data_IF_656892149723
#
_entry.id   IF_656892149723
#
_cell.length_a   1.000
_cell.length_b   1.000
_cell.length_c   1.000
_cell.angle_alpha   90.00
_cell.angle_beta   90.00
_cell.angle_gamma   90.00
#
_symmetry.space_group_name_H-M   'P 1'
#
loop_
_entity.id
_entity.type
_entity.pdbx_description
1 polymer ?
#
# COMPACT_ATOMS: atom_id res chain seq x y z
N UNK A 1 -9.36 21.73 36.23
CA UNK A 1 -9.91 20.66 35.38
C UNK A 1 -8.92 19.63 35.02
N UNK A 2 -9.38 18.23 34.85
CA UNK A 2 -8.48 17.25 34.97
C UNK A 2 -7.89 17.05 33.09
N UNK A 3 -6.76 17.16 33.41
CA UNK A 3 -6.09 16.82 32.11
C UNK A 3 -6.36 15.44 31.13
N UNK A 4 -6.79 15.42 30.36
CA UNK A 4 -6.93 14.36 29.49
C UNK A 4 -5.89 13.07 29.49
N UNK A 5 -6.11 11.34 30.11
CA UNK A 5 -4.99 10.58 30.21
C UNK A 5 -5.50 9.96 29.09
N UNK A 6 -4.75 8.25 28.42
CA UNK A 6 -5.41 7.85 27.84
C UNK A 6 -4.38 6.89 27.31
N UNK A 7 -4.20 5.54 26.98
CA UNK A 7 -3.31 4.38 26.27
C UNK A 7 -4.14 3.92 25.16
N UNK A 8 -3.26 3.77 23.94
CA UNK A 8 -4.03 3.25 22.38
C UNK A 8 -3.03 1.99 22.64
N UNK A 9 -3.61 1.01 22.17
CA UNK A 9 -2.81 -0.49 21.72
C UNK A 9 -3.14 -0.98 19.91
N UNK A 10 -2.48 -1.05 19.51
CA UNK A 10 -2.61 -1.71 18.60
C UNK A 10 -1.09 -2.95 18.27
N UNK A 11 -1.42 -4.48 18.67
CA UNK A 11 -0.44 -4.65 18.37
C UNK A 11 -0.71 -6.34 16.88
N UNK A 12 -0.01 -6.31 16.30
CA UNK A 12 0.03 -7.41 15.09
C UNK A 12 0.83 -8.46 15.49
N UNK A 13 0.49 -9.43 15.76
CA UNK A 13 1.39 -11.20 15.79
C UNK A 13 1.38 -11.91 14.82
N UNK A 14 2.56 -12.05 14.34
CA UNK A 14 2.10 -12.94 12.85
C UNK A 14 3.15 -14.34 13.33
N UNK A 15 2.02 -15.23 13.54
CA UNK A 15 2.43 -16.87 13.51
C UNK A 15 3.69 -17.18 12.48
N UNK A 16 4.18 -18.17 12.67
CA UNK A 16 5.38 -19.07 11.78
C UNK A 16 4.45 -19.73 10.00
N UNK A 17 3.00 -19.78 10.34
CA UNK A 17 1.97 -20.14 9.54
C UNK A 17 0.93 -18.96 8.60
N UNK A 18 1.80 -18.03 8.76
CA UNK A 18 1.12 -16.79 8.34
C UNK A 18 -0.12 -16.61 8.84
N UNK A 19 -0.94 -17.33 9.97
CA UNK A 19 -1.66 -16.62 10.32
C UNK A 19 -1.31 -15.39 11.34
N UNK A 20 -2.56 -14.12 11.50
CA UNK A 20 -2.19 -13.15 11.79
C UNK A 20 -3.27 -12.84 12.64
N UNK A 21 -3.09 -12.64 13.91
CA UNK A 21 -4.01 -12.25 15.38
C UNK A 21 -3.39 -10.84 15.69
N UNK A 22 -4.67 -9.76 15.31
CA UNK A 22 -4.68 -8.44 15.64
C UNK A 22 -4.94 -7.81 17.19
N UNK A 23 -4.21 -7.54 18.15
CA UNK A 23 -4.93 -7.29 19.43
C UNK A 23 -4.97 -5.71 19.27
N UNK A 24 -5.97 -5.30 19.98
CA UNK A 24 -5.98 -3.56 20.22
C UNK A 24 -6.84 -3.53 21.44
N UNK A 25 -6.82 -2.33 22.03
CA UNK A 25 -6.83 -1.75 23.44
C UNK A 25 -8.43 -1.51 23.16
N UNK A 26 -9.07 -2.46 24.00
CA UNK A 26 -10.88 -2.15 24.26
C UNK A 26 -10.96 -2.28 25.83
N UNK A 27 -12.07 -2.44 25.57
CA UNK A 27 -12.87 -3.04 27.41
C UNK A 27 -12.75 -4.35 28.17
N UNK A 28 -11.95 -4.95 27.21
CA UNK A 28 -11.34 -6.35 27.56
C UNK A 28 -10.32 -6.47 28.48
N UNK A 29 -9.95 -5.44 28.33
CA UNK A 29 -8.37 -5.52 29.10
C UNK A 29 -8.51 -4.51 30.80
N UNK A 30 -7.47 -5.13 31.07
CA UNK A 30 -7.75 -5.21 32.83
C UNK A 30 -6.62 -3.74 33.19
N UNK A 31 -7.23 -2.67 33.83
CA UNK A 31 -6.54 -2.20 34.47
C UNK A 31 -6.88 -2.06 36.31
N UNK A 32 -5.61 -0.90 36.79
CA UNK A 32 -5.42 -0.63 38.01
C UNK A 32 -5.00 0.72 38.27
N UNK A 33 -5.26 1.17 39.28
CA UNK A 33 -4.48 2.27 40.09
C UNK A 33 -3.64 2.65 40.63
N UNK A 34 -3.40 1.24 41.20
CA UNK A 34 -2.57 0.67 42.52
C UNK A 34 -1.61 -0.41 41.77
N UNK A 35 -0.82 -0.14 41.76
CA UNK A 35 0.25 -1.22 41.80
C UNK A 35 1.00 -2.30 42.91
N UNK A 36 0.45 -2.98 43.79
CA UNK A 36 0.52 -3.37 45.19
C UNK A 36 2.08 -4.44 44.73
N UNK A 37 2.13 -4.89 43.33
CA UNK A 37 3.43 -6.16 43.23
C UNK A 37 3.87 -5.87 41.88
N UNK A 38 5.25 -6.00 42.39
CA UNK A 38 6.17 -5.84 40.90
C UNK A 38 5.79 -6.91 39.90
N UNK A 39 5.59 -7.64 40.41
CA UNK A 39 5.69 -8.71 39.31
C UNK A 39 4.30 -8.98 38.28
N UNK A 40 3.46 -7.68 37.94
CA UNK A 40 2.47 -7.68 37.25
C UNK A 40 2.82 -8.34 35.69
N UNK A 41 4.23 -7.79 35.21
CA UNK A 41 4.52 -8.49 34.13
C UNK A 41 4.75 -10.14 33.44
N UNK A 42 4.47 -10.64 34.63
CA UNK A 42 4.41 -12.28 34.66
C UNK A 42 3.10 -12.92 34.06
N UNK A 43 3.27 -13.72 32.94
CA UNK A 43 2.13 -14.39 32.90
C UNK A 43 1.35 -15.39 33.53
N UNK A 44 2.33 -15.85 34.59
CA UNK A 44 1.38 -16.30 36.02
C UNK A 44 0.83 -15.42 36.68
N UNK A 45 1.19 -14.08 36.35
CA UNK A 45 0.27 -13.21 37.84
C UNK A 45 -1.20 -13.30 37.66
N UNK A 46 -2.27 -13.04 39.11
CA UNK A 46 -3.29 -13.20 39.00
C UNK A 46 -3.69 -11.87 39.28
N UNK A 47 -4.71 -11.57 38.52
CA UNK A 47 -4.93 -10.32 37.62
C UNK A 47 -6.60 -9.99 37.95
N UNK A 48 -6.88 -11.21 38.79
CA UNK A 48 -8.62 -11.16 38.91
C UNK A 48 -9.28 -10.13 39.73
N UNK A 49 -8.15 -9.59 40.38
CA UNK A 49 -8.86 -7.94 41.57
C UNK A 49 -8.63 -6.61 40.51
N UNK A 50 -8.15 -6.80 39.32
CA UNK A 50 -8.39 -6.00 38.31
C UNK A 50 -9.30 -5.08 37.49
N UNK A 51 -9.90 -3.98 37.61
CA UNK A 51 -11.03 -3.29 37.17
C UNK A 51 -10.76 -3.56 35.58
N UNK A 52 -12.05 -3.59 34.76
CA UNK A 52 -12.13 -3.45 33.40
C UNK A 52 -11.92 -2.21 32.82
N UNK A 53 -10.53 -2.18 32.04
CA UNK A 53 -10.41 -0.79 31.35
C UNK A 53 -11.48 0.20 31.19
N UNK A 54 -11.63 1.41 31.19
CA UNK A 54 -12.18 2.45 31.02
C UNK A 54 -12.07 3.23 29.71
N UNK A 55 -13.04 2.68 29.04
CA UNK A 55 -13.08 3.16 27.54
C UNK A 55 -14.14 4.61 27.88
N UNK A 56 -13.07 5.66 27.63
CA UNK A 56 -13.37 7.43 27.83
C UNK A 56 -14.13 7.57 26.38
N UNK A 57 -13.86 7.22 25.56
CA UNK A 57 -14.76 7.50 24.14
C UNK A 57 -14.43 7.03 23.04
N UNK A 58 -15.84 6.58 22.10
CA UNK A 58 -15.08 6.09 20.43
C UNK A 58 -14.35 7.08 20.06
N UNK A 59 -13.19 6.17 19.45
CA UNK A 59 -11.98 7.40 18.55
C UNK A 59 -12.60 8.70 17.81
N UNK A 60 -13.71 8.85 17.47
CA UNK A 60 -14.53 9.98 16.93
C UNK A 60 -14.64 10.90 17.88
N UNK A 61 -14.95 10.93 19.10
CA UNK A 61 -15.10 11.68 19.95
C UNK A 61 -14.26 12.04 21.03
N UNK A 62 -12.52 11.42 20.79
CA UNK A 62 -11.26 11.61 21.58
C UNK A 62 -11.12 12.80 21.27
N UNK A 63 -10.86 13.64 22.96
CA UNK A 63 -10.21 14.76 23.04
C UNK A 63 -9.04 14.96 22.36
N UNK A 64 -8.24 13.82 21.86
CA UNK A 64 -6.92 13.90 20.86
C UNK A 64 -7.77 13.46 19.69
N UNK A 65 -8.03 13.72 19.30
CA UNK A 65 -8.62 14.06 17.55
C UNK A 65 -8.97 12.51 17.19
N UNK A 66 -9.23 12.47 16.13
CA UNK A 66 -9.26 11.44 15.31
C UNK A 66 -8.09 11.13 14.84
N UNK A 67 -7.77 9.84 15.33
CA UNK A 67 -6.90 8.70 14.64
C UNK A 67 -6.92 8.12 13.64
N UNK A 68 -6.17 8.51 12.36
CA UNK A 68 -5.98 7.90 11.06
C UNK A 68 -5.68 6.83 10.78
N UNK A 69 -4.82 6.24 11.50
CA UNK A 69 -3.83 4.56 11.48
C UNK A 69 -4.57 3.92 12.68
N UNK A 70 -5.71 4.11 13.38
CA UNK A 70 -6.12 3.32 14.71
C UNK A 70 -7.52 3.23 14.68
N UNK A 71 -7.88 2.42 13.24
CA UNK A 71 -8.94 2.11 12.69
C UNK A 71 -9.49 0.35 13.44
N UNK A 72 -10.13 0.75 14.73
CA UNK A 72 -10.62 -1.05 15.06
C UNK A 72 -11.67 -1.30 14.42
N UNK A 73 -12.53 -0.33 14.05
CA UNK A 73 -14.15 -0.69 13.74
C UNK A 73 -14.09 -0.65 12.19
N UNK A 74 -13.09 -1.10 11.38
CA UNK A 74 -13.16 -1.73 10.32
C UNK A 74 -13.98 -0.15 8.96
N UNK A 75 -14.52 0.85 9.63
CA UNK A 75 -14.93 2.03 9.32
C UNK A 75 -14.18 3.30 8.04
N UNK A 76 -13.98 2.89 7.07
CA UNK A 76 -13.43 4.05 6.04
C UNK A 76 -11.56 4.06 6.28
N UNK A 77 -11.49 3.95 5.07
CA UNK A 77 -9.93 4.15 4.68
C UNK A 77 -9.93 5.82 4.54
N UNK A 78 -9.19 6.50 5.41
CA UNK A 78 -8.96 7.63 5.17
C UNK A 78 -8.30 8.29 3.97
N UNK A 79 -8.85 8.83 3.05
CA UNK A 79 -7.61 9.44 2.06
C UNK A 79 -6.52 10.25 2.66
N UNK A 80 -5.26 10.03 3.59
CA UNK A 80 -4.32 10.92 3.50
C UNK A 80 -3.94 11.71 2.75
N UNK A 81 -3.80 12.75 2.92
CA UNK A 81 -2.24 13.85 1.97
C UNK A 81 -1.39 13.13 1.92
N UNK A 82 -0.83 12.66 0.81
CA UNK A 82 0.69 12.11 0.99
C UNK A 82 1.55 12.65 1.52
N UNK A 83 1.59 14.25 1.56
CA UNK A 83 2.56 15.41 2.32
C UNK A 83 2.25 14.51 4.09
N UNK A 84 1.21 14.12 4.68
CA UNK A 84 1.06 13.66 6.01
C UNK A 84 1.48 12.37 6.74
N UNK A 85 1.79 11.26 5.40
CA UNK A 85 2.20 9.61 5.37
C UNK A 85 3.74 9.60 4.92
N UNK A 86 4.48 8.96 5.68
CA UNK A 86 5.86 8.65 6.21
C UNK A 86 6.11 8.11 4.21
N UNK A 87 6.92 8.83 3.58
CA UNK A 87 7.46 8.18 2.10
C UNK A 87 7.73 6.41 2.05
N UNK A 88 7.07 5.88 1.45
CA UNK A 88 7.57 4.46 1.01
C UNK A 88 8.69 4.41 0.17
N UNK A 89 9.53 3.45 0.41
CA UNK A 89 10.50 3.29 -0.22
C UNK A 89 10.88 3.63 -1.87
N UNK A 90 9.55 3.28 -2.38
CA UNK A 90 9.84 3.35 -3.93
C UNK A 90 9.35 4.79 -3.93
N UNK A 91 8.54 5.29 -3.39
CA UNK A 91 8.82 6.82 -3.31
C UNK A 91 10.14 7.63 -3.41
N UNK A 92 10.72 6.92 -2.06
CA UNK A 92 11.85 7.62 -2.12
C UNK A 92 12.92 7.40 -3.43
N UNK A 93 12.80 6.12 -3.91
CA UNK A 93 13.81 5.79 -5.47
C UNK A 93 12.93 6.81 -6.08
N UNK A 94 11.83 7.15 -6.54
CA UNK A 94 11.04 7.87 -7.70
C UNK A 94 11.43 9.12 -7.23
N UNK A 95 12.09 9.82 -6.36
CA UNK A 95 12.46 11.48 -6.34
C UNK A 95 11.11 11.83 -5.06
N UNK A 96 11.02 11.52 -4.52
CA UNK A 96 10.52 12.29 -3.14
C UNK A 96 11.26 12.59 -1.81
N UNK A 97 11.57 13.93 -2.19
CA UNK A 97 12.75 14.41 -1.03
C UNK A 97 11.85 14.32 0.56
N UNK A 98 12.93 13.95 1.49
CA UNK A 98 12.41 13.72 2.71
C UNK A 98 12.30 15.22 3.35
N UNK A 99 11.49 15.19 3.98
CA UNK A 99 11.16 16.50 4.92
C UNK A 99 11.87 17.62 4.91
N UNK A 100 13.30 17.34 5.46
CA UNK A 100 14.62 17.76 5.75
C UNK A 100 15.24 18.52 4.77
N UNK A 101 14.82 17.64 3.72
CA UNK A 101 15.34 18.20 2.17
C UNK A 101 14.84 18.89 1.50
N UNK A 102 15.06 20.56 1.12
CA UNK A 102 14.54 21.02 0.00
C UNK A 102 15.58 21.45 -0.99
N UNK A 103 14.46 20.71 -1.97
CA UNK A 103 15.04 20.61 -3.42
C UNK A 103 13.89 21.30 -4.19
N UNK A 104 14.62 22.27 -4.66
CA UNK A 104 14.12 23.46 -5.39
C UNK A 104 14.53 22.74 -7.50
N UNK A 105 14.67 22.08 -7.50
CA UNK A 105 15.20 21.30 -8.83
C UNK A 105 14.67 19.87 -8.79
N UNK A 106 13.97 19.63 -9.59
CA UNK A 106 13.83 18.21 -10.10
C UNK A 106 14.97 17.75 -11.36
N UNK A 107 15.64 16.51 -10.84
CA UNK A 107 16.72 15.63 -11.82
C UNK A 107 15.76 15.61 -12.72
N UNK A 108 16.08 16.21 -14.25
CA UNK A 108 15.18 15.13 -15.55
C UNK A 108 15.75 13.92 -15.97
N UNK A 109 17.29 13.33 -15.53
CA UNK A 109 17.48 12.17 -15.97
C UNK A 109 17.08 11.23 -15.15
N UNK A 110 16.67 10.42 -15.53
CA UNK A 110 16.45 8.85 -14.90
C UNK A 110 17.67 8.20 -14.02
N UNK A 111 17.50 8.39 -12.88
CA UNK A 111 18.33 7.84 -12.28
C UNK A 111 18.47 6.36 -12.46
N UNK A 112 19.90 5.24 -12.43
CA UNK A 112 19.92 3.89 -12.59
C UNK A 112 19.21 2.98 -11.31
N UNK A 113 19.41 3.89 -10.49
CA UNK A 113 18.52 3.18 -8.82
C UNK A 113 16.83 4.01 -9.24
N UNK A 114 16.54 4.27 -10.19
CA UNK A 114 14.90 4.63 -10.55
C UNK A 114 14.89 3.51 -11.19
N UNK A 115 15.40 2.89 -12.57
CA UNK A 115 15.45 2.19 -13.61
C UNK A 115 14.94 0.90 -12.85
N UNK A 116 15.85 0.02 -11.88
CA UNK A 116 16.39 -0.83 -11.28
C UNK A 116 15.32 -0.96 -10.39
N UNK A 117 14.89 0.41 -9.88
CA UNK A 117 13.16 0.18 -8.79
C UNK A 117 11.84 0.08 -9.46
N UNK A 118 12.02 0.25 -10.39
CA UNK A 118 10.59 0.18 -11.57
C UNK A 118 10.67 -1.13 -11.77
N UNK A 119 11.73 -1.65 -12.36
CA UNK A 119 11.80 -3.20 -12.59
C UNK A 119 11.85 -4.23 -11.92
N UNK A 120 12.46 -4.17 -10.34
CA UNK A 120 12.28 -5.02 -9.86
C UNK A 120 11.32 -5.12 -8.33
N UNK A 121 10.98 -3.76 -8.38
CA UNK A 121 10.07 -3.73 -6.85
C UNK A 121 8.22 -4.41 -7.28
N UNK A 122 8.15 -5.41 -6.11
CA UNK A 122 7.25 -6.03 -6.07
C UNK A 122 6.03 -5.69 -5.88
N UNK A 123 5.89 -3.98 -5.44
CA UNK A 123 4.77 -3.03 -5.81
C UNK A 123 4.55 -2.67 -7.75
N UNK A 124 5.41 -2.59 -8.16
CA UNK A 124 5.10 -2.78 -9.49
C UNK A 124 4.75 -3.94 -9.94
N UNK A 125 4.87 -5.10 -10.10
CA UNK A 125 4.39 -6.66 -10.31
C UNK A 125 3.00 -6.55 -10.05
N UNK A 126 2.73 -6.04 -8.78
CA UNK A 126 1.68 -6.45 -8.18
C UNK A 126 0.73 -5.37 -9.04
N UNK A 127 0.99 -3.82 -8.89
CA UNK A 127 -0.18 -3.33 -10.21
C UNK A 127 -0.07 -3.45 -11.70
N UNK A 128 0.61 -4.43 -12.45
CA UNK A 128 0.63 -4.87 -13.49
C UNK A 128 -0.34 -5.62 -13.40
N UNK A 129 0.12 -7.00 -12.33
CA UNK A 129 -1.14 -7.97 -12.49
C UNK A 129 -2.41 -7.56 -12.67
N UNK A 130 -2.49 -6.60 -11.27
CA UNK A 130 -3.99 -5.96 -11.02
C UNK A 130 -4.18 -5.21 -12.48
N UNK A 131 -3.51 -4.29 -12.90
CA UNK A 131 -4.03 -3.68 -14.14
C UNK A 131 -4.94 -4.68 -15.30
N UNK A 132 -3.40 -5.73 -15.47
CA UNK A 132 -3.71 -6.87 -16.33
C UNK A 132 -5.49 -7.56 -16.42
N UNK A 133 -5.61 -7.78 -15.06
CA UNK A 133 -6.94 -8.51 -14.52
C UNK A 133 -8.17 -7.58 -15.15
N UNK A 134 -8.21 -5.94 -14.49
CA UNK A 134 -9.27 -5.11 -14.87
C UNK A 134 -9.24 -5.02 -16.47
N UNK A 135 -8.13 -4.70 -17.14
CA UNK A 135 -7.99 -4.88 -18.23
C UNK A 135 -8.47 -5.85 -19.38
N UNK A 136 -7.88 -7.24 -19.14
CA UNK A 136 -8.56 -8.57 -20.03
C UNK A 136 -10.18 -8.63 -19.19
N UNK A 137 -10.79 -8.35 -17.92
CA UNK A 137 -11.99 -8.38 -17.95
C UNK A 137 -12.85 -7.03 -18.72
N UNK A 138 -12.20 -6.34 -19.13
CA UNK A 138 -12.76 -4.58 -19.65
C UNK A 138 -12.92 -4.79 -21.56
N UNK A 139 -11.90 -5.53 -22.15
CA UNK A 139 -11.56 -5.83 -23.30
C UNK A 139 -11.78 -7.41 -23.68
N UNK A 140 -12.50 -8.53 -23.09
CA UNK A 140 -12.56 -9.82 -23.34
C UNK A 140 -12.66 -10.14 -24.76
N UNK A 141 -13.49 -8.95 -25.94
CA UNK A 141 -13.78 -9.39 -27.19
C UNK A 141 -13.24 -8.63 -28.17
N UNK A 142 -12.46 -7.86 -27.41
CA UNK A 142 -11.42 -6.47 -28.71
C UNK A 142 -10.16 -6.19 -28.49
N UNK A 143 -9.07 -7.54 -28.86
CA UNK A 143 -7.55 -7.92 -28.38
C UNK A 143 -6.69 -6.18 -29.10
N UNK A 144 -7.47 -6.23 -30.26
CA UNK A 144 -6.83 -4.87 -31.46
C UNK A 144 -7.50 -3.46 -30.63
N UNK A 145 -8.53 -3.05 -30.19
CA UNK A 145 -8.89 -2.06 -29.30
C UNK A 145 -8.13 -2.30 -27.90
N UNK A 146 -8.02 -3.39 -27.15
CA UNK A 146 -6.88 -3.53 -26.68
C UNK A 146 -5.62 -2.85 -26.47
N UNK A 147 -4.96 -3.67 -27.15
CA UNK A 147 -3.75 -2.92 -27.39
C UNK A 147 -3.55 -1.57 -27.78
N UNK A 148 -4.57 -0.82 -28.67
CA UNK A 148 -4.68 0.36 -29.22
C UNK A 148 -4.58 1.35 -27.94
N UNK A 149 -5.40 1.13 -26.88
CA UNK A 149 -5.44 1.72 -25.99
C UNK A 149 -4.84 1.79 -24.98
N UNK A 150 -4.06 0.38 -24.67
CA UNK A 150 -2.82 -0.06 -23.66
C UNK A 150 -1.50 1.38 -24.47
N UNK A 151 -1.81 1.19 -25.76
CA UNK A 151 -0.42 2.38 -26.17
C UNK A 151 -0.55 3.54 -26.05
N UNK A 152 -2.25 3.91 -26.33
CA UNK A 152 -2.46 5.17 -25.81
C UNK A 152 -2.67 5.73 -24.59
N UNK A 153 -2.13 4.69 -23.45
CA UNK A 153 -2.44 4.95 -22.21
C UNK A 153 -0.84 5.19 -21.24
N UNK A 154 0.11 4.57 -21.96
CA UNK A 154 1.00 4.20 -21.50
C UNK A 154 2.01 5.18 -22.29
N UNK A 155 2.31 5.55 -24.08
CA UNK A 155 3.12 5.93 -24.79
C UNK A 155 2.21 7.07 -25.78
N UNK A 156 0.93 7.80 -24.88
CA UNK A 156 0.50 8.25 -25.50
C UNK A 156 -0.20 8.35 -27.16
N UNK A 157 0.71 7.33 -27.75
CA UNK A 157 0.37 7.57 -29.35
C UNK A 157 -0.12 6.02 -29.81
N UNK A 158 -0.39 6.40 -31.14
CA UNK A 158 -1.13 4.98 -31.70
C UNK A 158 0.11 3.97 -31.86
N UNK A 159 -0.45 2.32 -32.07
CA UNK A 159 0.61 1.62 -32.14
C UNK A 159 0.80 1.95 -33.80
N UNK A 160 1.72 1.28 -34.43
CA UNK A 160 2.28 1.23 -35.81
C UNK A 160 1.58 -0.14 -35.99
N UNK A 161 1.16 0.09 -37.62
CA UNK A 161 0.54 -1.25 -38.09
C UNK A 161 2.04 -2.60 -38.33
N UNK A 162 3.19 -2.56 -37.70
CA UNK A 162 3.96 -3.61 -37.13
C UNK A 162 3.75 -3.83 -35.80
N UNK A 163 3.88 -3.05 -35.02
CA UNK A 163 3.64 -3.24 -33.64
C UNK A 163 1.82 -4.08 -33.09
N UNK A 164 1.40 -3.77 -34.20
CA UNK A 164 -0.03 -4.10 -33.64
C UNK A 164 0.58 -5.48 -34.56
N UNK A 165 0.84 -6.06 -35.17
CA UNK A 165 0.42 -7.46 -35.30
C UNK A 165 1.54 -8.43 -34.58
N UNK A 166 2.86 -7.32 -34.52
CA UNK A 166 3.59 -8.20 -33.36
C UNK A 166 2.77 -8.64 -32.02
N UNK A 167 2.60 -7.70 -31.41
CA UNK A 167 1.26 -7.77 -30.07
C UNK A 167 0.29 -8.86 -30.11
N UNK A 168 -0.50 -8.72 -31.57
CA UNK A 168 -1.47 -9.50 -31.96
C UNK A 168 -1.03 -11.09 -31.70
N UNK A 169 0.54 -11.39 -32.58
CA UNK A 169 1.12 -12.38 -32.80
C UNK A 169 1.40 -13.39 -31.46
N UNK A 170 2.44 -12.00 -30.82
CA UNK A 170 2.31 -12.60 -28.93
C UNK A 170 1.09 -12.89 -28.08
N UNK A 171 -0.38 -12.33 -28.59
CA UNK A 171 -1.67 -12.33 -27.45
C UNK A 171 -1.95 -13.91 -27.98
N UNK A 172 -1.91 -14.09 -29.10
CA UNK A 172 -2.47 -15.29 -29.71
C UNK A 172 -1.15 -16.81 -29.03
N UNK A 173 -0.17 -16.19 -29.14
CA UNK A 173 0.53 -17.56 -28.77
C UNK A 173 0.36 -17.88 -26.87
N UNK A 174 0.03 -16.71 -25.59
CA UNK A 174 -0.04 -16.51 -24.69
C UNK A 174 -1.32 -16.69 -23.90
N UNK A 175 -1.60 -17.05 -22.52
CA UNK A 175 -2.52 -16.97 -22.44
C UNK A 175 -3.53 -15.77 -21.48
N UNK A 176 -4.66 -15.52 -21.89
CA UNK A 176 -5.06 -14.11 -22.12
C UNK A 176 -4.70 -12.71 -20.74
N UNK A 177 -4.57 -13.92 -19.63
CA UNK A 177 -3.96 -12.91 -18.42
C UNK A 177 -2.99 -12.72 -18.39
N UNK A 178 -2.13 -13.77 -18.49
CA UNK A 178 -0.40 -13.93 -18.39
C UNK A 178 0.06 -12.89 -19.78
N UNK A 179 -0.68 -13.04 -20.95
CA UNK A 179 -0.20 -12.23 -21.59
C UNK A 179 -0.32 -10.93 -21.83
N UNK A 180 -1.49 -10.52 -21.66
CA UNK A 180 -1.67 -8.64 -21.21
C UNK A 180 -0.58 -8.41 -20.34
N UNK A 181 -0.72 -9.57 -19.34
CA UNK A 181 0.96 -8.67 -17.99
C UNK A 181 1.75 -8.47 -18.61
N UNK A 182 2.76 -9.56 -19.26
CA UNK A 182 3.69 -9.28 -20.16
C UNK A 182 4.32 -8.22 -21.17
N UNK A 183 2.84 -8.35 -22.06
CA UNK A 183 2.83 -7.01 -23.09
C UNK A 183 2.91 -5.56 -22.18
N UNK A 184 2.03 -5.32 -21.08
CA UNK A 184 2.04 -4.12 -20.18
C UNK A 184 3.57 -3.99 -19.99
N UNK A 185 4.16 -5.22 -19.24
CA UNK A 185 5.50 -5.32 -18.54
C UNK A 185 6.73 -4.85 -19.96
N UNK A 186 6.54 -5.34 -21.37
CA UNK A 186 7.25 -5.13 -21.67
C UNK A 186 7.47 -3.56 -22.85
N UNK A 187 6.25 -2.80 -22.51
CA UNK A 187 6.28 -1.82 -22.98
C UNK A 187 6.58 -0.74 -21.64
N UNK A 188 6.71 -0.90 -20.23
CA UNK A 188 6.73 -0.51 -19.65
C UNK A 188 9.00 -0.02 -19.33
N UNK A 189 9.09 -1.62 -19.81
CA UNK A 189 10.72 -1.69 -19.67
C UNK A 189 11.43 -1.16 -20.99
N UNK A 190 10.22 -0.64 -22.50
CA UNK A 190 10.68 -0.49 -23.32
C UNK A 190 11.56 0.95 -23.25
N UNK A 191 12.71 1.29 -23.71
CA UNK A 191 13.92 2.28 -24.37
C UNK A 191 12.81 3.76 -24.49
N UNK A 192 11.75 3.51 -25.33
CA UNK A 192 10.76 4.41 -25.68
C UNK A 192 9.84 4.86 -24.68
N UNK A 193 9.82 3.83 -23.28
CA UNK A 193 8.86 4.49 -21.80
C UNK A 193 9.54 5.12 -20.81
N UNK A 194 11.12 4.60 -21.37
CA UNK A 194 12.34 5.32 -20.31
C UNK A 194 12.74 6.59 -20.25
N UNK A 195 12.81 6.96 -21.71
CA UNK A 195 13.10 7.91 -21.95
C UNK A 195 12.59 8.95 -22.07
N UNK A 196 10.91 8.87 -21.93
CA UNK A 196 10.46 9.95 -22.50
C UNK A 196 9.90 10.54 -20.78
#
# INVERSE_FOLDING_TARGET
>A
MANPAGVLVHARIISDRQDTINIYSDDSWLSTDSIANASWNQIVFNDGSWKKAYRYASFNKSPWGKFVRFNIDGSQQYLMRASQVKADPFQLAMGRPTRENVTTRRNEEPGLLQSITLTNHPLMHQRIAEGALRWSEKYRSDTDELIRRLYLSLLCRLPDSKELATMNNFLKMADNKTGVEDLIWGILVSPEFQFI
#
